data_IF_344947416513
#
_entry.id   IF_344947416513
#
_cell.length_a   1.000
_cell.length_b   1.000
_cell.length_c   1.000
_cell.angle_alpha   90.00
_cell.angle_beta   90.00
_cell.angle_gamma   90.00
#
_symmetry.space_group_name_H-M   'P 1'
#
loop_
_entity.id
_entity.type
_entity.pdbx_description
1 polymer ?
#
# COMPACT_ATOMS: atom_id res chain seq x y z
N UNK A 1 -2.45 -11.22 -12.49
CA UNK A 1 -3.26 -10.29 -11.93
C UNK A 1 -2.33 -9.15 -12.39
N UNK A 2 -3.06 -8.06 -13.84
CA UNK A 2 -1.78 -6.97 -14.14
C UNK A 2 -1.80 -6.47 -13.25
N UNK A 3 -0.49 -5.70 -13.02
CA UNK A 3 -0.26 -4.34 -11.92
C UNK A 3 -0.68 -3.34 -12.55
N UNK A 4 -1.31 -2.27 -11.60
CA UNK A 4 -1.87 -1.43 -11.94
C UNK A 4 -1.07 0.05 -11.41
N UNK A 5 -0.47 0.72 -12.78
CA UNK A 5 0.64 1.74 -11.94
C UNK A 5 -0.08 3.02 -10.85
N UNK A 6 0.23 2.92 -10.20
CA UNK A 6 -0.61 4.11 -9.25
C UNK A 6 0.47 5.63 -8.98
N UNK A 7 0.43 6.40 -8.80
CA UNK A 7 1.37 7.43 -8.55
C UNK A 7 1.14 8.02 -7.23
N UNK A 8 1.97 8.34 -6.33
CA UNK A 8 1.80 8.93 -4.58
C UNK A 8 2.95 10.58 -4.71
N UNK A 9 1.99 11.49 -4.22
CA UNK A 9 3.18 12.28 -3.64
C UNK A 9 3.24 12.36 -2.23
N UNK A 10 4.12 12.51 -1.37
CA UNK A 10 4.39 12.24 -0.46
C UNK A 10 5.39 13.92 -0.09
N UNK A 11 5.38 14.15 1.32
CA UNK A 11 6.75 14.79 1.92
C UNK A 11 8.26 14.40 2.32
N UNK A 12 8.91 15.26 1.59
CA UNK A 12 10.47 14.59 2.05
C UNK A 12 10.80 13.92 3.48
N UNK A 13 9.85 14.03 4.69
CA UNK A 13 10.13 13.18 5.76
C UNK A 13 9.74 11.93 5.48
N UNK A 14 8.50 11.23 4.82
CA UNK A 14 7.70 10.62 4.68
C UNK A 14 8.64 9.66 3.64
N UNK A 15 9.36 10.16 2.51
CA UNK A 15 10.08 9.78 1.69
C UNK A 15 11.45 9.54 2.05
N UNK A 16 12.31 10.23 3.15
CA UNK A 16 13.08 9.61 4.02
C UNK A 16 13.26 8.56 4.83
N UNK A 17 11.70 8.55 5.87
CA UNK A 17 11.09 7.33 6.33
C UNK A 17 11.09 5.67 5.68
N UNK A 18 10.93 5.68 4.10
CA UNK A 18 10.81 5.18 3.17
C UNK A 18 11.74 4.53 2.92
N UNK A 19 12.51 5.34 2.57
CA UNK A 19 14.36 4.96 1.85
C UNK A 19 14.76 4.22 3.19
N UNK A 20 15.19 4.54 4.87
CA UNK A 20 15.15 3.93 5.83
C UNK A 20 14.71 2.71 5.92
N UNK A 21 13.24 2.25 5.90
CA UNK A 21 12.54 1.15 5.74
C UNK A 21 12.92 0.02 4.65
N UNK A 22 13.23 0.96 3.63
CA UNK A 22 13.85 -0.16 2.48
C UNK A 22 15.23 -0.73 2.60
N UNK A 23 15.46 -0.02 3.79
CA UNK A 23 17.54 -0.20 3.59
C UNK A 23 17.18 -1.12 4.76
N UNK A 24 16.64 -1.00 5.92
CA UNK A 24 16.29 -2.13 7.52
C UNK A 24 15.94 -3.35 7.24
N UNK A 25 14.76 -3.65 5.68
CA UNK A 25 14.14 -4.52 5.81
C UNK A 25 14.83 -5.53 4.45
N UNK A 26 16.04 -4.68 3.94
CA UNK A 26 16.62 -5.20 2.94
C UNK A 26 15.12 -5.43 1.98
N UNK A 27 14.49 -4.38 1.03
CA UNK A 27 13.13 -4.68 0.67
C UNK A 27 13.40 -3.30 -0.49
N UNK A 28 12.69 -3.68 -1.69
CA UNK A 28 12.07 -2.15 -2.40
C UNK A 28 10.86 -1.36 -1.97
N UNK A 29 10.63 -0.50 -2.66
CA UNK A 29 10.09 0.78 -1.75
C UNK A 29 8.80 -0.39 -2.06
N UNK A 30 8.26 -1.07 -3.24
CA UNK A 30 7.34 -1.46 -4.08
C UNK A 30 6.37 -2.39 -2.47
N UNK A 31 7.24 -2.55 -2.09
CA UNK A 31 7.01 -3.82 -0.99
C UNK A 31 6.64 -3.51 0.04
N UNK A 32 7.79 -2.39 0.44
CA UNK A 32 7.36 -1.47 1.60
C UNK A 32 6.00 -0.94 2.10
N UNK A 33 6.05 -0.04 0.51
CA UNK A 33 4.50 0.38 0.52
C UNK A 33 3.54 -0.71 0.37
N UNK A 34 3.24 -1.82 -0.23
CA UNK A 34 2.27 -3.02 0.04
C UNK A 34 1.98 -3.32 1.39
N UNK A 35 3.23 -3.55 2.09
CA UNK A 35 3.85 -4.38 3.17
C UNK A 35 2.37 -3.34 4.17
N UNK A 36 2.79 -1.83 4.01
CA UNK A 36 2.06 -0.69 4.69
C UNK A 36 0.75 -0.50 4.77
N UNK A 37 0.50 -0.59 3.48
CA UNK A 37 -1.37 -0.86 3.31
C UNK A 37 -1.66 -1.47 4.28
N UNK A 38 -1.61 -2.80 3.48
CA UNK A 38 -1.61 -4.16 4.35
C UNK A 38 -1.77 -3.99 5.66
N UNK A 39 -1.16 -3.33 6.34
CA UNK A 39 -1.40 -3.84 7.66
C UNK A 39 -1.98 -2.36 8.64
N UNK A 40 -2.11 -1.19 7.24
CA UNK A 40 -3.27 -0.59 7.52
C UNK A 40 -4.61 -1.18 7.90
N UNK A 41 -4.72 -1.78 6.70
CA UNK A 41 -6.00 -2.23 6.33
C UNK A 41 -6.32 -3.05 7.26
N UNK A 42 -5.78 -4.09 8.18
CA UNK A 42 -6.07 -4.95 9.10
C UNK A 42 -6.07 -4.09 10.21
N UNK A 43 -5.51 -3.09 10.49
CA UNK A 43 -6.04 -2.04 11.73
C UNK A 43 -7.26 -1.93 11.81
N UNK A 44 -7.80 -1.15 10.61
CA UNK A 44 -8.90 -0.92 10.32
C UNK A 44 -9.71 -2.17 10.14
N UNK A 45 -9.78 -3.05 10.13
CA UNK A 45 -10.35 -4.87 9.49
C UNK A 45 -11.04 -4.47 8.32
N UNK A 46 -10.78 -4.13 7.21
CA UNK A 46 -10.80 -4.04 6.06
C UNK A 46 -10.91 -5.31 5.38
N UNK A 47 -12.11 -5.95 5.31
CA UNK A 47 -12.64 -7.59 4.99
C UNK A 47 -12.68 -7.35 3.73
N UNK A 48 -12.64 -8.70 3.23
CA UNK A 48 -12.79 -9.38 1.42
C UNK A 48 -13.93 -8.96 1.25
N UNK A 49 -14.90 -9.17 1.92
CA UNK A 49 -16.40 -8.63 1.23
C UNK A 49 -16.24 -7.14 1.01
N UNK A 50 -15.96 -6.11 1.97
CA UNK A 50 -15.61 -4.62 1.56
C UNK A 50 -14.70 -4.54 -0.12
N UNK A 51 -14.02 -5.07 -0.04
CA UNK A 51 -12.92 -5.05 -0.94
C UNK A 51 -13.91 -5.64 -2.35
N UNK A 52 -14.85 -6.56 -2.23
CA UNK A 52 -15.53 -6.78 -3.34
C UNK A 52 -16.69 -6.09 -3.22
N UNK A 53 -17.24 -5.67 -2.39
CA UNK A 53 -18.29 -4.28 -2.54
C UNK A 53 -18.18 -3.10 -3.10
N UNK A 54 -16.14 -3.21 -2.79
CA UNK A 54 -15.66 -1.85 -3.62
C UNK A 54 -15.54 -2.43 -5.07
N UNK A 55 -14.83 -2.99 -5.37
CA UNK A 55 -14.68 -3.71 -7.09
C UNK A 55 -16.30 -3.24 -7.67
N UNK A 56 -17.05 -3.99 -7.52
CA UNK A 56 -18.53 -3.87 -7.52
C UNK A 56 -19.44 -2.88 -7.67
N UNK A 57 -19.14 -1.61 -7.00
CA UNK A 57 -18.87 -0.23 -7.22
C UNK A 57 -18.23 0.15 -8.04
N UNK A 58 -17.16 0.49 -8.25
CA UNK A 58 -16.07 0.94 -9.13
C UNK A 58 -15.74 -0.16 -10.41
N UNK A 59 -16.38 -0.68 -10.50
CA UNK A 59 -16.06 -1.70 -11.81
C UNK A 59 -14.86 -1.78 -12.08
N UNK A 60 -14.06 -2.61 -10.94
CA UNK A 60 -12.28 -2.62 -11.13
C UNK A 60 -12.29 -4.05 -10.99
#
# INVERSE_FOLDING_TARGET
>A
MAKKQTSVRMTDEVRMLLEILCEKRNHNQVEVIEAGIRSEARKEKITAKEIQNFKNKNKI
#
